data_IF_573015961505
#
_entry.id   IF_573015961505
#
_cell.length_a   1.000
_cell.length_b   1.000
_cell.length_c   1.000
_cell.angle_alpha   90.00
_cell.angle_beta   90.00
_cell.angle_gamma   90.00
#
_symmetry.space_group_name_H-M   'P 1'
#
loop_
_entity.id
_entity.type
_entity.pdbx_description
1 polymer ?
#
# COMPACT_ATOMS: atom_id res chain seq x y z
N UNK A 1 -7.86 13.47 29.17
CA UNK A 1 -7.95 13.61 27.37
C UNK A 1 -8.31 12.53 26.66
N UNK A 2 -9.56 12.24 26.01
CA UNK A 2 -9.99 11.23 25.61
C UNK A 2 -9.40 11.10 24.26
N UNK A 3 -9.06 10.39 23.65
CA UNK A 3 -7.99 9.89 22.06
C UNK A 3 -9.34 8.88 21.54
N UNK A 4 -9.64 9.30 20.32
CA UNK A 4 -10.96 8.04 19.49
C UNK A 4 -9.88 7.83 18.06
N UNK A 5 -9.93 6.73 17.89
CA UNK A 5 -9.46 6.17 16.50
C UNK A 5 -10.53 6.80 15.31
N UNK A 6 -10.49 7.04 14.47
CA UNK A 6 -11.17 6.89 13.23
C UNK A 6 -12.09 6.17 13.40
N UNK A 7 -12.11 4.63 13.27
CA UNK A 7 -12.75 3.54 13.37
C UNK A 7 -13.95 4.05 14.31
N UNK A 8 -13.60 4.82 15.54
CA UNK A 8 -14.50 4.26 16.72
C UNK A 8 -15.61 5.51 16.83
N UNK A 9 -15.69 6.14 15.80
CA UNK A 9 -16.42 7.35 15.17
C UNK A 9 -17.73 7.24 15.07
N UNK A 10 -17.96 6.19 14.31
CA UNK A 10 -19.52 5.48 14.02
C UNK A 10 -20.21 4.91 15.21
N UNK A 11 -19.66 4.46 16.12
CA UNK A 11 -19.98 4.02 17.95
C UNK A 11 -19.95 5.28 18.45
N UNK A 12 -19.09 6.35 18.69
CA UNK A 12 -18.94 7.01 19.68
C UNK A 12 -20.17 8.31 19.89
N UNK A 13 -20.65 8.15 21.08
CA UNK A 13 -21.43 9.42 21.47
C UNK A 13 -20.21 10.76 22.16
N UNK A 14 -19.77 11.68 20.86
CA UNK A 14 -19.43 12.43 21.27
C UNK A 14 -19.89 13.49 21.76
N UNK A 15 -21.08 13.45 21.91
CA UNK A 15 -21.95 15.01 23.06
C UNK A 15 -22.21 14.23 24.24
N UNK A 16 -22.30 13.41 24.52
CA UNK A 16 -22.26 12.51 25.80
C UNK A 16 -20.90 12.40 26.43
N UNK A 17 -19.48 12.21 25.85
CA UNK A 17 -18.19 12.48 26.28
C UNK A 17 -18.33 14.40 26.46
N UNK A 18 -18.39 15.13 25.70
CA UNK A 18 -18.28 16.09 26.46
C UNK A 18 -19.13 16.77 27.19
N UNK A 19 -20.20 16.28 27.31
CA UNK A 19 -21.23 16.79 28.83
C UNK A 19 -20.47 16.21 29.69
N UNK A 20 -19.80 15.32 29.73
CA UNK A 20 -19.28 14.30 30.99
C UNK A 20 -17.67 15.72 31.21
N UNK A 21 -17.42 16.16 30.61
CA UNK A 21 -15.65 17.02 30.47
C UNK A 21 -16.11 18.27 30.21
N UNK A 22 -16.91 19.28 31.05
CA UNK A 22 -16.84 20.52 31.19
C UNK A 22 -15.28 21.30 31.32
N UNK A 23 -15.16 21.92 30.06
CA UNK A 23 -13.73 22.33 29.64
C UNK A 23 -12.36 21.53 28.93
N UNK A 24 -13.30 20.01 28.89
CA UNK A 24 -12.16 19.23 28.21
C UNK A 24 -12.58 19.24 26.25
N UNK A 25 -11.34 18.38 25.75
CA UNK A 25 -11.81 18.20 24.26
C UNK A 25 -11.55 17.31 24.10
N UNK A 26 -11.72 16.60 22.70
CA UNK A 26 -11.52 14.97 22.54
C UNK A 26 -10.82 15.05 21.13
N UNK A 27 -10.03 14.43 20.53
CA UNK A 27 -8.93 14.68 19.86
C UNK A 27 -9.25 12.98 19.24
N UNK A 28 -9.65 13.33 17.78
CA UNK A 28 -9.87 12.56 16.84
C UNK A 28 -8.37 11.73 16.44
N UNK A 29 -7.64 10.74 16.55
CA UNK A 29 -6.54 10.27 15.64
C UNK A 29 -6.98 10.37 14.26
N UNK A 30 -5.72 10.73 13.21
CA UNK A 30 -6.25 10.82 11.99
C UNK A 30 -6.09 9.22 11.57
N UNK A 31 -6.55 8.10 10.86
CA UNK A 31 -6.20 7.26 9.89
C UNK A 31 -4.94 7.03 9.15
N UNK A 32 -4.04 6.99 9.89
CA UNK A 32 -2.55 6.96 8.90
C UNK A 32 -1.92 5.63 8.29
N UNK A 33 -2.17 5.12 6.83
CA UNK A 33 -1.89 3.90 6.74
C UNK A 33 -0.77 3.70 6.00
N UNK A 34 0.07 2.94 6.77
CA UNK A 34 2.16 2.60 6.76
C UNK A 34 1.93 1.81 5.35
N UNK A 35 2.44 2.78 4.39
CA UNK A 35 2.61 2.70 2.92
C UNK A 35 4.37 2.29 3.44
N UNK A 36 4.79 0.75 2.24
CA UNK A 36 6.02 0.70 2.11
C UNK A 36 6.01 1.18 0.87
N UNK A 37 7.22 1.05 0.15
CA UNK A 37 7.16 1.32 -1.45
C UNK A 37 9.00 1.02 -1.55
N UNK A 38 8.81 -0.54 -2.77
CA UNK A 38 9.85 -0.58 -3.16
C UNK A 38 10.40 0.50 -4.59
N UNK A 39 11.43 1.29 -4.72
CA UNK A 39 11.81 2.10 -5.89
C UNK A 39 12.21 1.09 -6.99
N UNK A 40 11.52 1.54 -8.08
CA UNK A 40 11.53 0.86 -9.15
C UNK A 40 12.26 1.74 -10.71
N UNK A 41 12.44 3.28 -9.92
CA UNK A 41 12.27 4.37 -10.75
C UNK A 41 11.36 5.21 -10.56
N UNK A 42 10.89 5.47 -9.37
CA UNK A 42 9.46 6.63 -9.13
C UNK A 42 10.09 8.05 -9.28
N UNK A 43 9.35 8.72 -9.97
CA UNK A 43 10.27 9.82 -10.10
C UNK A 43 9.29 11.05 -8.82
N UNK A 44 9.80 12.28 -8.80
CA UNK A 44 9.80 13.02 -7.95
C UNK A 44 8.36 13.69 -7.62
N UNK A 45 7.73 13.69 -8.84
CA UNK A 45 6.34 14.10 -9.07
C UNK A 45 5.30 13.33 -8.25
N UNK A 46 5.67 11.82 -8.59
CA UNK A 46 5.08 10.72 -7.91
C UNK A 46 4.73 10.81 -6.56
N UNK A 47 6.20 10.93 -5.97
CA UNK A 47 6.42 10.57 -4.49
C UNK A 47 5.65 12.52 -3.76
N UNK A 48 5.65 13.36 -4.72
CA UNK A 48 5.05 14.16 -4.44
C UNK A 48 3.43 14.43 -4.47
N UNK A 49 2.79 13.53 -5.20
CA UNK A 49 1.43 13.09 -5.21
C UNK A 49 1.14 12.07 -4.00
N UNK A 50 1.72 10.91 -3.70
CA UNK A 50 1.17 10.59 -2.94
C UNK A 50 1.87 11.07 -1.51
N UNK A 51 2.84 11.77 -0.74
CA UNK A 51 2.84 12.52 0.04
C UNK A 51 1.54 13.71 0.67
N UNK A 52 0.87 13.81 -0.35
CA UNK A 52 -0.33 14.42 -0.07
C UNK A 52 -1.48 13.82 0.71
N UNK A 53 -1.84 12.69 0.84
CA UNK A 53 -2.64 11.66 1.40
C UNK A 53 -1.98 11.36 3.04
N UNK A 54 -2.75 10.90 3.56
CA UNK A 54 -2.65 10.25 5.23
C UNK A 54 -1.92 9.19 5.12
N UNK A 55 -0.98 9.07 4.13
CA UNK A 55 0.57 8.22 4.45
C UNK A 55 1.52 8.11 5.44
N UNK A 56 2.22 7.15 6.05
CA UNK A 56 3.00 7.05 6.40
C UNK A 56 3.76 5.82 5.80
N UNK A 57 4.70 6.69 5.14
CA UNK A 57 6.04 6.22 3.63
C UNK A 57 6.94 6.14 3.78
N UNK A 58 7.45 4.68 3.72
CA UNK A 58 9.03 4.05 3.80
C UNK A 58 9.10 3.78 1.90
N UNK A 59 10.03 4.47 2.40
CA UNK A 59 11.09 4.13 0.86
C UNK A 59 12.32 2.98 0.34
N UNK A 60 12.10 2.38 -0.25
CA UNK A 60 13.08 1.07 -0.43
C UNK A 60 13.84 0.93 -1.08
N UNK A 61 15.21 0.82 -1.74
CA UNK A 61 16.08 0.65 -3.11
C UNK A 61 15.32 -0.31 -3.85
N UNK A 62 15.98 -0.78 -5.17
CA UNK A 62 15.17 -2.14 -5.54
C UNK A 62 16.46 -3.13 -5.38
N UNK A 63 17.44 -2.75 -3.97
CA UNK A 63 18.31 -4.57 -3.72
C UNK A 63 17.38 -4.37 -2.25
N UNK A 64 16.58 -3.71 -2.24
CA UNK A 64 16.09 -3.98 -0.84
C UNK A 64 16.51 -5.34 0.30
N UNK A 65 16.75 -5.66 1.56
CA UNK A 65 16.18 -6.75 2.26
C UNK A 65 15.12 -7.06 2.73
N UNK A 66 14.99 -8.72 2.22
CA UNK A 66 13.45 -9.19 2.18
C UNK A 66 13.61 -9.26 3.77
N UNK A 67 14.31 -9.77 4.46
CA UNK A 67 14.02 -9.54 6.26
C UNK A 67 13.37 -8.31 6.39
N UNK A 68 13.81 -6.90 5.98
CA UNK A 68 13.64 -5.68 6.71
C UNK A 68 12.04 -4.79 5.99
N UNK A 69 12.29 -5.43 5.01
CA UNK A 69 10.52 -5.22 4.23
C UNK A 69 9.81 -5.62 5.24
N UNK A 70 9.63 -7.59 5.74
CA UNK A 70 8.59 -8.37 6.24
C UNK A 70 8.55 -7.81 7.73
N UNK A 71 9.87 -7.41 8.11
CA UNK A 71 9.74 -6.84 9.78
C UNK A 71 9.05 -5.38 9.89
N UNK A 72 9.09 -4.22 8.55
CA UNK A 72 8.17 -3.19 8.85
C UNK A 72 7.02 -3.48 8.87
N UNK A 73 6.14 -3.10 9.95
CA UNK A 73 4.47 -2.93 9.77
C UNK A 73 4.25 -1.88 8.63
N UNK A 74 3.76 -2.80 7.73
CA UNK A 74 2.99 -1.98 6.56
C UNK A 74 1.83 -2.54 6.27
N UNK A 75 0.98 -1.83 5.99
CA UNK A 75 -0.67 -2.36 5.89
C UNK A 75 -0.65 -2.23 4.23
N UNK A 76 0.41 -2.17 3.16
CA UNK A 76 0.60 -2.11 1.94
C UNK A 76 2.46 -2.31 1.23
N UNK A 77 2.64 -2.81 0.90
CA UNK A 77 4.03 -2.79 -0.04
C UNK A 77 3.30 -2.66 -1.69
N UNK A 78 4.12 -1.47 -1.77
CA UNK A 78 3.91 -0.65 -3.51
C UNK A 78 5.35 -1.11 -3.93
N UNK A 79 5.62 -1.74 -5.55
CA UNK A 79 6.38 -1.56 -6.25
C UNK A 79 6.08 -1.11 -7.20
N UNK A 80 6.71 0.22 -7.22
CA UNK A 80 6.46 1.34 -8.20
C UNK A 80 7.77 1.84 -9.34
N UNK A 81 7.51 1.45 -10.37
CA UNK A 81 8.61 2.48 -11.84
C UNK A 81 7.92 3.03 -12.53
N UNK A 82 8.85 4.10 -13.31
CA UNK A 82 7.70 4.50 -14.06
C UNK A 82 7.83 3.75 -15.29
N UNK A 83 7.69 4.08 -16.50
CA UNK A 83 7.06 3.65 -18.18
C UNK A 83 8.52 2.63 -18.98
N UNK A 84 9.88 3.22 -17.92
CA UNK A 84 11.12 2.15 -18.66
C UNK A 84 11.09 0.84 -18.36
N UNK A 85 11.57 0.15 -19.58
CA UNK A 85 11.66 -1.25 -19.44
C UNK A 85 12.89 -1.33 -18.68
N UNK A 86 12.59 -2.53 -17.99
CA UNK A 86 13.86 -3.05 -17.18
C UNK A 86 14.39 -4.31 -17.58
N UNK A 87 15.50 -4.21 -18.20
CA UNK A 87 16.30 -5.28 -18.94
C UNK A 87 16.13 -6.66 -18.02
N UNK A 88 16.68 -6.31 -16.70
CA UNK A 88 16.33 -7.90 -16.41
C UNK A 88 15.79 -7.84 -14.09
N UNK A 89 14.43 -8.16 -14.62
CA UNK A 89 12.80 -8.64 -14.02
C UNK A 89 13.51 -9.46 -13.20
N UNK A 90 14.18 -10.73 -13.32
CA UNK A 90 14.50 -11.75 -13.12
C UNK A 90 14.44 -12.07 -11.21
N UNK A 91 15.70 -10.66 -11.14
CA UNK A 91 15.89 -10.91 -9.85
C UNK A 91 14.86 -10.80 -8.73
N UNK A 92 14.55 -9.20 -9.33
CA UNK A 92 13.33 -8.63 -8.71
C UNK A 92 11.86 -9.44 -8.23
N UNK A 93 11.60 -9.97 -9.34
CA UNK A 93 10.70 -11.49 -9.13
C UNK A 93 10.76 -12.35 -8.41
N UNK A 94 12.48 -13.14 -8.54
CA UNK A 94 12.68 -13.82 -6.73
C UNK A 94 12.36 -13.17 -5.33
N UNK A 95 12.79 -12.62 -5.23
CA UNK A 95 12.47 -11.61 -4.22
C UNK A 95 11.29 -11.25 -4.13
N UNK A 96 10.26 -11.00 -5.14
CA UNK A 96 8.54 -10.41 -5.02
C UNK A 96 8.22 -11.74 -4.17
N UNK A 97 8.19 -12.65 -5.08
CA UNK A 97 7.44 -14.12 -4.79
C UNK A 97 7.56 -14.80 -3.17
N UNK A 98 8.28 -13.85 -2.55
CA UNK A 98 8.76 -14.53 -1.26
C UNK A 98 7.98 -13.35 -0.42
N UNK A 99 7.33 -12.42 -0.92
CA UNK A 99 6.32 -11.05 -0.21
C UNK A 99 5.19 -11.86 -0.58
N UNK A 100 4.67 -12.55 -1.73
CA UNK A 100 3.08 -12.70 -2.08
C UNK A 100 2.58 -13.86 -0.93
N UNK A 101 1.56 -13.39 -0.16
CA UNK A 101 0.51 -14.10 0.94
C UNK A 101 1.16 -13.55 2.18
N UNK A 102 2.29 -12.84 2.45
CA UNK A 102 2.79 -12.29 3.61
C UNK A 102 2.19 -10.60 3.85
N UNK A 103 2.45 -10.20 2.56
CA UNK A 103 2.27 -8.47 2.43
C UNK A 103 0.73 -8.24 1.82
N UNK A 104 0.02 -7.25 1.69
CA UNK A 104 -0.67 -6.93 0.43
C UNK A 104 0.48 -6.02 -0.24
N UNK A 105 0.34 -6.36 -1.65
CA UNK A 105 0.96 -5.65 -2.89
C UNK A 105 0.39 -4.83 -3.63
N UNK A 106 1.24 -3.71 -4.33
CA UNK A 106 0.47 -3.34 -5.28
C UNK A 106 1.39 -3.15 -6.62
N UNK A 107 1.06 -3.34 -7.74
CA UNK A 107 1.94 -3.28 -8.61
C UNK A 107 1.52 -1.65 -9.59
N UNK A 108 2.64 -1.16 -9.66
CA UNK A 108 2.03 0.27 -10.50
C UNK A 108 3.54 0.57 -11.58
N UNK A 109 3.26 1.02 -13.10
CA UNK A 109 4.34 0.76 -14.32
C UNK A 109 4.77 -0.48 -13.87
N UNK A 110 6.49 -0.32 -14.15
CA UNK A 110 7.10 -1.91 -14.21
C UNK A 110 6.80 -2.54 -12.52
N UNK A 111 6.46 -1.89 -11.67
CA UNK A 111 5.94 -3.06 -10.62
C UNK A 111 4.31 -4.03 -11.00
N UNK A 112 4.09 -3.84 -11.80
CA UNK A 112 2.77 -4.92 -12.11
C UNK A 112 3.76 -6.08 -13.02
N UNK A 113 4.57 -5.37 -14.06
CA UNK A 113 5.06 -6.14 -14.71
C UNK A 113 5.52 -7.49 -13.50
N UNK A 114 6.47 -7.29 -12.60
CA UNK A 114 6.81 -7.97 -11.82
C UNK A 114 5.66 -8.87 -11.10
N UNK A 115 5.26 -8.21 -10.57
CA UNK A 115 3.92 -8.83 -9.86
C UNK A 115 3.16 -10.14 -10.48
N UNK A 116 2.90 -9.54 -12.22
CA UNK A 116 2.50 -10.54 -12.66
C UNK A 116 3.68 -11.98 -12.75
N UNK A 117 4.73 -11.48 -13.63
CA UNK A 117 5.63 -12.58 -13.66
C UNK A 117 6.06 -13.16 -12.39
N UNK A 118 5.78 -12.84 -10.97
CA UNK A 118 5.98 -13.58 -9.53
C UNK A 118 4.82 -14.44 -9.23
N UNK A 119 3.35 -14.20 -9.79
CA UNK A 119 2.73 -14.49 -9.72
C UNK A 119 2.35 -16.00 -10.57
N UNK A 120 2.69 -15.62 -12.02
CA UNK A 120 3.06 -16.85 -12.91
C UNK A 120 4.37 -17.48 -12.56
N UNK A 121 5.08 -17.63 -12.08
CA UNK A 121 6.27 -18.41 -11.26
C UNK A 121 5.79 -19.38 -10.54
N UNK A 122 4.26 -18.86 -9.95
CA UNK A 122 4.42 -19.32 -8.41
C UNK A 122 2.89 -21.10 -9.14
N UNK A 123 2.40 -20.57 -10.28
CA UNK A 123 1.15 -21.23 -10.91
C UNK A 123 0.20 -20.70 -10.57
N UNK A 124 0.09 -19.69 -10.15
CA UNK A 124 -0.91 -18.42 -9.80
C UNK A 124 -1.52 -17.44 -10.22
N UNK A 125 -2.29 -17.81 -11.84
CA UNK A 125 -2.41 -16.92 -12.68
C UNK A 125 -3.69 -16.20 -13.24
N UNK A 126 -4.18 -16.14 -11.47
CA UNK A 126 -5.76 -16.03 -11.62
C UNK A 126 -6.39 -14.32 -10.84
N UNK A 127 -6.67 -14.18 -12.29
CA UNK A 127 -6.78 -12.09 -12.05
C UNK A 127 -8.15 -12.04 -11.91
N UNK A 128 -8.93 -10.79 -11.21
CA UNK A 128 -10.41 -10.36 -11.67
C UNK A 128 -9.97 -8.71 -11.84
N UNK A 129 -11.13 -8.31 -12.92
CA UNK A 129 -10.74 -6.70 -12.85
C UNK A 129 -11.34 -6.24 -11.96
N UNK A 130 -11.24 -5.08 -11.84
CA UNK A 130 -11.44 -4.14 -10.68
C UNK A 130 -10.84 -2.79 -11.17
N UNK A 131 -12.16 -1.79 -11.29
CA UNK A 131 -11.71 -0.23 -11.76
C UNK A 131 -10.64 -0.90 -12.76
N UNK A 132 -9.56 0.42 -13.27
CA UNK A 132 -9.19 0.47 -14.18
C UNK A 132 -7.73 -0.73 -14.23
N UNK A 133 -7.65 -1.58 -12.67
CA UNK A 133 -7.29 -2.29 -12.48
C UNK A 133 -7.34 -3.91 -12.72
N UNK A 134 -6.38 -4.54 -11.80
CA UNK A 134 -7.26 -5.79 -11.66
C UNK A 134 -5.94 -6.66 -10.39
N UNK A 135 -7.21 -7.36 -9.86
CA UNK A 135 -7.19 -7.99 -8.50
C UNK A 135 -6.66 -9.70 -8.47
N UNK A 136 -5.59 -9.78 -7.86
CA UNK A 136 -5.34 -11.59 -7.81
C UNK A 136 -6.52 -12.06 -7.09
N UNK A 137 -7.06 -13.68 -7.49
CA UNK A 137 -8.11 -13.82 -6.49
C UNK A 137 -7.56 -14.51 -5.33
N UNK A 138 -6.81 -14.83 -4.96
CA UNK A 138 -6.35 -15.68 -3.96
C UNK A 138 -5.68 -14.57 -2.90
N UNK A 139 -4.37 -13.96 -3.36
CA UNK A 139 -3.30 -13.22 -2.36
C UNK A 139 -4.06 -11.73 -2.88
N UNK A 140 -3.71 -10.96 -1.90
CA UNK A 140 -4.23 -9.93 -1.75
C UNK A 140 -3.21 -8.25 -2.59
N UNK A 141 -3.13 -8.48 -3.91
CA UNK A 141 -1.95 -8.34 -4.77
C UNK A 141 -3.01 -7.53 -5.75
N UNK A 142 -2.69 -6.42 -6.18
CA UNK A 142 -3.21 -5.70 -7.26
C UNK A 142 -1.94 -4.73 -8.31
N UNK A 143 -2.26 -5.01 -9.20
CA UNK A 143 -1.85 -4.23 -10.51
C UNK A 143 -2.79 -3.27 -10.76
N UNK A 144 -2.32 -1.80 -10.88
CA UNK A 144 -3.50 -0.64 -10.94
C UNK A 144 -2.54 0.91 -11.47
N UNK A 145 -3.13 1.67 -12.20
CA UNK A 145 -2.18 2.83 -12.75
C UNK A 145 -2.10 3.86 -11.74
N UNK A 146 -1.18 4.58 -11.90
CA UNK A 146 -0.83 5.95 -10.75
C UNK A 146 -2.71 6.68 -10.86
N UNK A 147 -3.12 6.83 -11.86
CA UNK A 147 -4.51 7.56 -11.18
C UNK A 147 -5.20 6.79 -9.99
N UNK A 148 -5.64 5.54 -10.08
CA UNK A 148 -5.90 5.12 -9.23
C UNK A 148 -5.35 5.15 -7.49
N UNK A 149 -4.18 5.22 -7.91
CA UNK A 149 -3.40 5.61 -6.50
C UNK A 149 -4.16 6.32 -5.44
N UNK A 150 -5.15 7.38 -6.04
CA UNK A 150 -5.43 8.13 -5.04
C UNK A 150 -6.94 7.33 -4.53
N UNK A 151 -7.27 5.91 -5.26
CA UNK A 151 -7.85 5.43 -4.14
C UNK A 151 -7.83 4.35 -3.62
N UNK A 152 -6.81 4.52 -3.24
CA UNK A 152 -5.92 3.25 -2.75
C UNK A 152 -6.74 3.33 -1.11
N UNK A 153 -7.37 3.85 -0.26
CA UNK A 153 -7.84 4.12 0.96
C UNK A 153 -9.31 2.99 0.41
N UNK A 154 -9.66 2.87 -0.35
CA UNK A 154 -11.04 2.01 -0.72
C UNK A 154 -10.74 0.28 -0.96
N UNK A 155 -9.11 0.44 -0.79
CA UNK A 155 -8.37 -1.01 -1.50
C UNK A 155 -7.93 -2.11 -0.49
N UNK A 156 -7.43 -0.73 0.72
CA UNK A 156 -7.04 -1.35 1.79
C UNK A 156 -7.65 -1.12 3.01
#
# INVERSE_FOLDING_TARGET
MSVLTHDMLDMADINGILNLYKDGYVHIEPNIKKVSIINLGIEKKDIKAISKFNYSINIFSSNFNLKHILSINSDVCILWGGKKEIEDISYLVKKVKQLIGKKNLIGIGVGQKVLEAACKDINEDKWKKVNEGKKHCKYMIYCMDIIDLLEISEII
#
